data_IF_606552629342
#
_entry.id   IF_606552629342
#
_cell.length_a   1.000
_cell.length_b   1.000
_cell.length_c   1.000
_cell.angle_alpha   90.00
_cell.angle_beta   90.00
_cell.angle_gamma   90.00
#
_symmetry.space_group_name_H-M   'P 1'
#
loop_
_entity.id
_entity.type
_entity.pdbx_description
1 polymer ?
#
# COMPACT_ATOMS: atom_id res chain seq x y z
N UNK A 1 -13.35 -15.94 -20.32
CA UNK A 1 -12.65 -15.82 -19.19
C UNK A 1 -11.91 -16.01 -18.29
N UNK A 2 -10.27 -16.59 -18.36
CA UNK A 2 -9.87 -17.35 -17.23
C UNK A 2 -10.29 -17.15 -15.74
N UNK A 3 -10.25 -18.15 -15.03
CA UNK A 3 -10.14 -17.45 -13.74
C UNK A 3 -9.39 -16.17 -13.24
N UNK A 4 -8.06 -16.80 -13.92
CA UNK A 4 -7.24 -15.15 -13.28
C UNK A 4 -7.57 -14.09 -13.61
N UNK A 5 -8.10 -14.10 -14.89
CA UNK A 5 -8.56 -12.87 -14.90
C UNK A 5 -10.07 -12.33 -14.78
N UNK A 6 -10.87 -13.12 -14.18
CA UNK A 6 -11.34 -13.20 -13.23
C UNK A 6 -11.70 -12.36 -12.37
N UNK A 7 -10.46 -12.66 -11.39
CA UNK A 7 -10.53 -12.46 -10.50
C UNK A 7 -9.10 -10.88 -9.98
N UNK A 8 -8.76 -10.29 -11.35
CA UNK A 8 -8.27 -9.24 -11.53
C UNK A 8 -8.99 -8.10 -11.87
N UNK A 9 -10.05 -8.26 -12.44
CA UNK A 9 -11.35 -8.07 -12.82
C UNK A 9 -12.14 -7.34 -11.52
N UNK A 10 -12.49 -8.63 -10.84
CA UNK A 10 -13.10 -8.83 -9.56
C UNK A 10 -12.12 -7.52 -8.92
N UNK A 11 -11.06 -7.45 -8.82
CA UNK A 11 -10.16 -6.56 -8.04
C UNK A 11 -10.65 -5.16 -8.60
N UNK A 12 -10.58 -4.62 -9.45
CA UNK A 12 -10.72 -3.17 -10.33
C UNK A 12 -12.19 -3.21 -10.03
N UNK A 13 -13.40 -3.96 -9.72
CA UNK A 13 -14.46 -3.23 -9.41
C UNK A 13 -14.55 -3.21 -8.19
N UNK A 14 -13.82 -3.83 -7.56
CA UNK A 14 -13.56 -3.22 -5.55
C UNK A 14 -12.74 -2.49 -5.08
N UNK A 15 -12.44 -1.92 -6.04
CA UNK A 15 -11.08 -0.45 -5.67
C UNK A 15 -12.70 0.60 -5.70
N UNK A 16 -13.63 0.94 -6.95
CA UNK A 16 -14.25 1.96 -7.12
C UNK A 16 -15.41 1.79 -5.67
N UNK A 17 -15.64 0.20 -5.61
CA UNK A 17 -17.13 0.33 -4.36
C UNK A 17 -15.91 0.64 -3.04
N UNK A 18 -14.51 0.05 -3.01
CA UNK A 18 -14.04 0.67 -1.49
C UNK A 18 -14.21 2.04 -1.32
N UNK A 19 -13.70 2.78 -2.57
CA UNK A 19 -13.80 4.03 -2.37
C UNK A 19 -15.15 4.64 -2.17
N UNK A 20 -16.19 4.53 -2.54
CA UNK A 20 -17.59 4.72 -2.05
C UNK A 20 -17.73 4.16 -0.74
N UNK A 21 -17.65 3.77 0.08
CA UNK A 21 -17.84 3.34 1.31
C UNK A 21 -18.53 4.58 1.93
N UNK A 22 -17.26 5.16 2.21
CA UNK A 22 -17.80 6.88 3.21
C UNK A 22 -18.51 7.41 2.69
N UNK A 23 -19.31 7.55 1.87
CA UNK A 23 -19.98 8.37 1.13
C UNK A 23 -21.30 7.65 1.28
N UNK A 24 -21.76 6.51 2.26
CA UNK A 24 -22.93 5.63 1.76
C UNK A 24 -22.90 6.01 3.77
N UNK A 25 -22.95 6.64 4.50
CA UNK A 25 -23.19 7.04 6.11
C UNK A 25 -23.52 5.85 6.79
N UNK A 26 -22.71 5.20 7.07
CA UNK A 26 -22.97 4.03 7.27
C UNK A 26 -22.61 3.94 8.69
N UNK A 27 -23.38 3.94 9.51
CA UNK A 27 -23.48 4.38 11.20
C UNK A 27 -23.04 3.72 12.05
N UNK A 28 -22.27 4.02 12.76
CA UNK A 28 -21.93 3.18 14.00
C UNK A 28 -20.37 2.52 13.82
N UNK A 29 -20.12 2.40 15.25
CA UNK A 29 -18.80 2.04 15.86
C UNK A 29 -18.44 0.68 16.48
N UNK A 30 -17.80 0.07 16.22
CA UNK A 30 -17.25 -1.29 16.43
C UNK A 30 -15.74 -1.37 17.47
N UNK A 31 -15.91 -1.44 19.14
CA UNK A 31 -14.91 -1.04 19.78
C UNK A 31 -14.10 0.58 19.58
N UNK A 32 -14.92 1.97 19.04
CA UNK A 32 -14.57 3.29 19.07
C UNK A 32 -14.00 2.95 17.34
N UNK A 33 -13.95 2.16 16.46
CA UNK A 33 -13.68 2.15 15.03
C UNK A 33 -14.39 1.91 14.55
N UNK A 34 -14.93 3.35 13.05
CA UNK A 34 -15.33 3.40 12.79
C UNK A 34 -16.33 1.96 12.20
N UNK A 35 -17.41 1.97 11.72
CA UNK A 35 -18.21 0.48 10.76
C UNK A 35 -17.23 0.12 9.35
N UNK A 36 -17.33 1.80 8.64
CA UNK A 36 -17.21 1.57 7.59
C UNK A 36 -15.31 1.79 7.15
N UNK A 37 -14.79 1.75 8.05
CA UNK A 37 -12.99 1.78 8.03
C UNK A 37 -12.70 0.27 8.00
N UNK A 38 -14.14 -0.39 9.13
CA UNK A 38 -13.66 -1.97 9.02
C UNK A 38 -14.28 -2.76 7.50
N UNK A 39 -15.43 -2.11 7.00
CA UNK A 39 -15.38 -2.69 5.56
C UNK A 39 -14.90 -2.68 4.77
N UNK A 40 -14.25 -0.96 4.45
CA UNK A 40 -12.86 -0.93 3.90
C UNK A 40 -11.84 -2.02 3.71
N UNK A 41 -11.32 -2.21 4.96
CA UNK A 41 -10.58 -3.07 5.18
C UNK A 41 -10.33 -4.26 5.08
N UNK A 42 -11.39 -5.07 5.11
CA UNK A 42 -11.87 -6.50 4.86
C UNK A 42 -11.98 -6.21 3.28
N UNK A 43 -12.39 -5.25 2.61
CA UNK A 43 -12.12 -5.12 1.04
C UNK A 43 -10.90 -5.42 0.70
N UNK A 44 -9.86 -4.34 1.41
CA UNK A 44 -8.79 -4.28 0.38
C UNK A 44 -7.52 -5.85 1.19
N UNK A 45 -8.22 -6.44 2.30
CA UNK A 45 -7.60 -8.12 2.72
C UNK A 45 -8.12 -8.58 1.91
N UNK A 46 -9.69 -8.85 0.92
CA UNK A 46 -9.83 -9.87 0.25
C UNK A 46 -9.47 -9.16 -1.18
N UNK A 47 -9.08 -8.32 -1.55
CA UNK A 47 -8.33 -7.91 -2.49
C UNK A 47 -7.07 -8.36 -2.64
N UNK A 48 -6.68 -8.16 -1.89
CA UNK A 48 -5.13 -8.47 -1.59
C UNK A 48 -4.91 -9.98 -1.39
N UNK A 49 -5.59 -10.41 -1.22
CA UNK A 49 -5.70 -12.16 -1.09
C UNK A 49 -5.76 -12.91 -2.37
N UNK A 50 -6.71 -12.08 -3.02
CA UNK A 50 -7.14 -12.67 -4.53
C UNK A 50 -5.70 -12.44 -5.29
N UNK A 51 -5.49 -11.35 -5.19
CA UNK A 51 -4.08 -10.93 -5.84
C UNK A 51 -2.88 -11.98 -6.00
N UNK A 52 -2.92 -12.66 -4.37
CA UNK A 52 -1.74 -13.52 -4.61
C UNK A 52 -1.94 -14.83 -5.01
N UNK A 53 -3.41 -15.09 -4.94
CA UNK A 53 -3.86 -16.37 -5.55
C UNK A 53 -4.31 -16.19 -6.84
N UNK A 54 -4.46 -15.36 -7.52
CA UNK A 54 -4.87 -15.43 -9.00
C UNK A 54 -3.18 -15.49 -9.95
N UNK A 55 -2.33 -15.02 -8.75
CA UNK A 55 -0.74 -14.82 -9.48
C UNK A 55 -0.23 -16.00 -9.39
N UNK A 56 -0.42 -17.05 -8.05
CA UNK A 56 -0.67 -18.29 -8.30
C UNK A 56 -1.26 -19.53 -8.94
N UNK A 57 -1.97 -19.19 -8.86
CA UNK A 57 -2.69 -20.37 -9.93
C UNK A 57 -2.49 -19.89 -11.82
N UNK A 58 -2.22 -18.79 -11.93
CA UNK A 58 -1.83 -18.57 -13.15
C UNK A 58 -1.07 -19.48 -13.84
N UNK A 59 0.47 -18.76 -12.74
CA UNK A 59 1.67 -19.85 -12.92
C UNK A 59 1.44 -21.23 -12.91
N UNK A 60 0.88 -21.82 -11.47
CA UNK A 60 0.80 -23.17 -11.76
C UNK A 60 -0.01 -24.04 -12.70
N UNK A 61 -1.24 -23.43 -13.80
CA UNK A 61 -1.85 -23.82 -14.44
C UNK A 61 -1.67 -23.72 -15.64
N UNK A 62 -0.20 -22.56 -16.31
CA UNK A 62 -0.39 -22.05 -17.68
C UNK A 62 -1.16 -20.90 -17.99
N UNK A 63 -2.12 -20.63 -17.07
CA UNK A 63 -3.47 -19.87 -17.42
C UNK A 63 -2.96 -18.05 -17.91
N UNK A 64 -1.71 -18.09 -18.32
CA UNK A 64 -1.35 -16.74 -18.23
C UNK A 64 -1.68 -15.80 -19.64
N UNK A 65 -2.14 -15.05 -19.87
CA UNK A 65 -3.20 -14.56 -20.62
C UNK A 65 -2.56 -12.86 -21.12
N UNK A 66 -2.16 -12.63 -22.29
CA UNK A 66 -1.28 -11.26 -22.65
C UNK A 66 -2.80 -9.89 -21.77
N UNK A 67 -4.03 -10.01 -21.84
CA UNK A 67 -4.85 -8.85 -21.00
C UNK A 67 -4.19 -9.09 -19.61
N UNK A 68 -3.99 -10.76 -18.58
CA UNK A 68 -4.01 -10.42 -17.14
C UNK A 68 -2.36 -9.89 -17.19
N UNK A 69 -1.59 -10.34 -18.17
CA UNK A 69 -0.19 -8.98 -17.62
C UNK A 69 -0.47 -8.15 -17.78
N UNK A 70 -1.21 -7.41 -18.45
CA UNK A 70 -1.15 -6.08 -18.88
C UNK A 70 -2.17 -5.72 -17.48
N UNK A 71 -3.21 -6.16 -17.22
CA UNK A 71 -3.66 -5.63 -15.99
C UNK A 71 -3.96 -5.98 -14.43
N UNK A 72 -2.68 -6.82 -14.41
CA UNK A 72 -2.65 -7.66 -13.18
C UNK A 72 -1.79 -6.00 -12.80
N UNK A 73 -0.81 -5.82 -12.83
CA UNK A 73 0.17 -5.11 -12.34
C UNK A 73 -0.34 -3.14 -11.85
N UNK A 74 -1.96 -3.14 -13.00
CA UNK A 74 -2.62 -2.19 -12.46
C UNK A 74 -3.32 -2.12 -11.73
N UNK A 75 -4.06 -3.25 -11.67
CA UNK A 75 -4.96 -3.35 -10.24
C UNK A 75 -4.08 -3.30 -9.43
N UNK A 76 -3.18 -3.98 -8.53
CA UNK A 76 -2.25 -3.76 -7.94
C UNK A 76 -2.06 -2.60 -7.34
N UNK A 77 -1.76 -1.85 -8.29
CA UNK A 77 -1.22 -0.49 -7.74
C UNK A 77 -2.19 0.10 -7.54
N UNK A 78 -3.26 0.64 -8.24
CA UNK A 78 -4.72 1.00 -8.00
C UNK A 78 -4.87 0.34 -6.54
N UNK A 79 -5.24 -0.72 -6.67
CA UNK A 79 -5.64 -0.74 -4.89
C UNK A 79 -4.78 -0.27 -3.78
N UNK A 80 -3.69 -0.31 -3.98
CA UNK A 80 -2.72 0.03 -2.74
C UNK A 80 -3.27 2.23 -2.36
N UNK A 81 -2.54 2.03 -3.81
CA UNK A 81 -2.92 3.54 -3.95
C UNK A 81 -4.04 4.42 -3.60
N UNK A 82 -5.17 3.27 -4.09
CA UNK A 82 -6.80 3.80 -3.85
C UNK A 82 -6.45 3.92 -1.95
N UNK A 83 -6.18 2.85 -1.44
CA UNK A 83 -6.42 2.93 0.00
C UNK A 83 -5.64 3.70 0.69
N UNK A 84 -4.03 4.41 0.38
CA UNK A 84 -3.40 5.30 1.05
C UNK A 84 -4.35 6.49 0.55
N UNK A 85 -4.70 7.14 0.00
CA UNK A 85 -5.29 7.98 -0.75
C UNK A 85 -6.51 8.23 -0.08
N UNK A 86 -7.66 7.19 0.82
CA UNK A 86 -7.98 7.21 1.73
C UNK A 86 -7.99 7.74 2.70
N UNK A 87 -6.76 6.90 3.72
CA UNK A 87 -6.40 7.12 4.39
C UNK A 87 -5.91 8.55 4.83
N UNK A 88 -5.18 9.05 3.70
CA UNK A 88 -4.86 10.62 3.26
C UNK A 88 -6.20 11.80 3.88
N UNK A 89 -7.61 11.23 3.00
CA UNK A 89 -8.62 12.04 3.40
C UNK A 89 -8.84 11.72 4.31
N UNK A 90 -9.04 10.59 5.29
CA UNK A 90 -9.26 10.74 6.94
C UNK A 90 -8.70 11.09 7.84
N UNK A 91 -7.59 11.82 6.95
CA UNK A 91 -6.31 12.34 7.68
C UNK A 91 -5.63 11.02 9.20
N UNK A 92 -5.58 10.00 8.49
CA UNK A 92 -4.97 9.41 9.18
C UNK A 92 -3.53 9.16 8.39
N UNK A 93 -3.12 9.33 7.52
CA UNK A 93 -2.16 9.42 6.68
C UNK A 93 -1.54 10.65 6.51
N UNK A 94 -0.34 11.30 6.19
CA UNK A 94 0.20 12.44 5.54
C UNK A 94 0.91 12.03 3.82
N UNK A 95 -0.15 13.23 3.06
CA UNK A 95 0.28 12.74 1.46
C UNK A 95 1.59 12.68 1.38
N UNK A 96 2.34 12.95 1.67
CA UNK A 96 3.79 12.79 1.62
C UNK A 96 4.17 11.65 0.73
N UNK A 97 3.57 10.43 1.91
CA UNK A 97 3.61 8.68 1.84
C UNK A 97 3.32 8.28 0.30
N UNK A 98 2.07 8.81 0.39
CA UNK A 98 1.43 7.44 -0.83
C UNK A 98 2.38 8.39 -2.27
N UNK A 99 2.67 9.80 -2.39
CA UNK A 99 3.72 10.20 -3.22
C UNK A 99 4.92 9.72 -3.78
N UNK A 100 5.78 9.45 -2.92
CA UNK A 100 7.03 8.74 -2.64
C UNK A 100 6.51 7.14 -3.27
N UNK A 101 5.69 6.58 -2.62
CA UNK A 101 5.48 5.38 -3.16
C UNK A 101 5.17 5.01 -4.36
N UNK A 102 3.97 5.84 -5.05
CA UNK A 102 3.80 6.08 -6.13
C UNK A 102 4.77 6.31 -7.27
N UNK A 103 5.76 7.61 -6.93
CA UNK A 103 6.88 7.95 -7.56
C UNK A 103 7.83 7.09 -7.61
N UNK A 104 8.06 5.92 -6.81
CA UNK A 104 8.79 4.62 -6.89
C UNK A 104 8.25 3.91 -7.98
N UNK A 105 7.01 3.56 -7.53
CA UNK A 105 5.64 2.48 -8.31
C UNK A 105 6.60 2.58 -9.54
N UNK A 106 6.21 3.59 -10.04
CA UNK A 106 6.48 4.68 -11.45
C UNK A 106 7.64 4.20 -12.47
N UNK A 107 8.82 4.81 -11.85
CA UNK A 107 10.29 4.67 -12.16
C UNK A 107 10.65 3.05 -12.17
N UNK A 108 10.07 2.47 -11.14
CA UNK A 108 10.53 0.84 -11.32
C UNK A 108 10.12 0.29 -12.57
N UNK A 109 8.45 1.02 -13.26
CA UNK A 109 8.05 -0.24 -13.82
C UNK A 109 8.18 0.55 -14.96
N UNK A 110 8.84 1.63 -15.14
CA UNK A 110 9.21 2.30 -16.11
C UNK A 110 10.67 1.66 -16.42
N UNK A 111 11.57 1.38 -15.80
CA UNK A 111 12.83 0.99 -15.83
C UNK A 111 12.62 -0.58 -16.55
N UNK A 112 11.68 -1.46 -16.06
CA UNK A 112 11.29 -2.32 -16.07
C UNK A 112 11.25 -2.83 -18.00
N UNK A 113 9.98 -1.76 -18.72
CA UNK A 113 9.50 -1.62 -19.71
C UNK A 113 10.16 -1.47 -20.37
N UNK A 114 11.39 -0.23 -20.41
CA UNK A 114 12.92 -0.01 -21.32
C UNK A 114 13.44 -1.51 -21.38
N UNK A 115 14.10 -2.08 -20.57
CA UNK A 115 14.72 -2.85 -20.10
C UNK A 115 14.31 -4.38 -20.88
N UNK A 116 12.97 -4.70 -20.88
CA UNK A 116 12.10 -5.43 -22.06
C UNK A 116 11.88 -4.91 -23.13
N UNK A 117 11.95 -3.44 -23.48
CA UNK A 117 11.98 -3.35 -25.04
C UNK A 117 13.28 -3.36 -25.46
N UNK A 118 14.19 -3.47 -25.02
CA UNK A 118 15.88 -3.27 -25.15
C UNK A 118 16.07 -5.25 -25.27
N UNK A 119 15.52 -5.81 -25.05
CA UNK A 119 16.04 -7.33 -24.69
C UNK A 119 16.83 -7.93 -23.88
N UNK A 120 17.41 -6.81 -23.01
CA UNK A 120 17.75 -6.68 -21.80
C UNK A 120 17.67 -7.58 -20.73
N UNK A 121 18.28 -8.09 -19.72
CA UNK A 121 17.95 -8.72 -18.85
C UNK A 121 16.93 -8.02 -17.84
N UNK A 122 15.41 -8.55 -17.53
CA UNK A 122 14.81 -7.71 -16.13
C UNK A 122 15.50 -7.90 -15.31
N UNK A 123 15.83 -6.35 -14.04
CA UNK A 123 16.40 -6.41 -12.84
C UNK A 123 15.40 -7.19 -12.12
N UNK A 124 15.99 -8.33 -11.33
CA UNK A 124 15.10 -8.91 -10.35
C UNK A 124 14.59 -7.95 -9.22
N UNK A 125 13.18 -8.32 -8.63
CA UNK A 125 13.12 -7.44 -7.07
C UNK A 125 13.90 -7.79 -6.12
N UNK A 126 14.62 -6.16 -6.26
CA UNK A 126 15.25 -6.54 -5.18
C UNK A 126 14.97 -6.54 -3.60
N UNK A 127 15.36 -7.18 -2.46
CA UNK A 127 15.17 -7.60 -0.99
C UNK A 127 14.17 -6.28 -0.54
N UNK A 128 14.83 -5.23 -1.18
CA UNK A 128 14.02 -3.85 -0.63
C UNK A 128 12.50 -3.80 -0.75
N UNK A 129 11.93 -4.09 -2.11
CA UNK A 129 11.19 -4.26 -2.79
C UNK A 129 10.07 -5.10 -1.94
N UNK A 130 10.45 -6.26 -1.55
CA UNK A 130 9.77 -7.30 -0.53
C UNK A 130 9.59 -7.13 0.43
N UNK A 131 10.71 -6.02 1.11
CA UNK A 131 10.06 -5.48 2.34
C UNK A 131 9.25 -4.32 2.44
N UNK A 132 9.19 -3.49 1.36
CA UNK A 132 8.24 -2.50 1.11
C UNK A 132 6.85 -2.90 0.54
N UNK A 133 6.60 -3.98 -0.01
CA UNK A 133 5.71 -4.33 -0.29
C UNK A 133 4.82 -5.36 1.30
N UNK A 134 5.37 -6.36 1.90
CA UNK A 134 5.14 -6.42 3.26
C UNK A 134 4.52 -5.48 4.15
N UNK A 135 5.72 -4.87 4.20
CA UNK A 135 5.27 -3.46 5.20
C UNK A 135 4.05 -2.69 5.08
N UNK A 136 4.15 -2.11 4.03
CA UNK A 136 2.94 -1.39 3.36
C UNK A 136 1.50 -1.98 3.47
N UNK A 137 1.45 -3.20 2.83
CA UNK A 137 0.28 -3.58 3.04
C UNK A 137 -0.03 -3.97 4.37
N UNK A 138 0.77 -4.49 5.40
CA UNK A 138 0.30 -4.49 6.75
C UNK A 138 -0.07 -3.25 7.54
N UNK A 139 0.88 -2.28 7.36
CA UNK A 139 1.09 -0.93 7.81
C UNK A 139 -1.42 -0.32 7.52
N UNK A 140 -1.21 -0.71 5.62
CA UNK A 140 -2.48 0.06 5.45
C UNK A 140 -3.59 -0.76 6.01
N UNK A 141 -3.79 -2.18 6.39
CA UNK A 141 -4.36 -2.51 7.34
C UNK A 141 -4.60 -2.29 8.51
N UNK A 142 -3.94 -2.21 9.51
CA UNK A 142 -3.13 -1.57 10.63
C UNK A 142 -3.46 -0.08 10.58
N UNK A 143 -3.33 0.59 9.57
CA UNK A 143 -4.02 1.79 10.00
C UNK A 143 -5.47 2.31 9.61
N UNK A 144 -6.21 1.38 8.78
CA UNK A 144 -7.60 1.58 8.99
C UNK A 144 -8.19 1.37 10.00
N UNK A 145 -7.43 0.34 11.14
CA UNK A 145 -8.45 -0.08 12.51
C UNK A 145 -7.38 1.40 13.84
N UNK A 146 -6.67 1.59 13.09
CA UNK A 146 -6.41 2.85 14.01
C UNK A 146 -6.89 3.87 14.01
N UNK A 147 -7.66 4.47 15.46
CA UNK A 147 -8.04 5.57 15.96
C UNK A 147 -7.29 7.32 15.53
N UNK A 148 -6.30 6.57 15.57
CA UNK A 148 -5.25 8.14 15.70
C UNK A 148 -4.45 8.26 14.45
N UNK A 149 -3.69 9.40 13.79
CA UNK A 149 -3.62 9.74 12.69
C UNK A 149 -1.85 10.07 12.96
N UNK A 150 -1.02 9.05 11.88
CA UNK A 150 0.34 9.02 11.88
C UNK A 150 0.98 9.24 12.31
N UNK A 151 1.80 8.89 13.24
CA UNK A 151 2.62 9.41 14.09
C UNK A 151 2.43 10.67 14.86
N UNK A 152 1.15 10.76 15.49
CA UNK A 152 0.42 11.62 16.45
C UNK A 152 1.79 11.17 17.89
N UNK A 153 2.14 10.10 18.03
CA UNK A 153 3.07 9.81 19.56
C UNK A 153 4.18 10.15 19.09
N UNK A 154 4.93 9.68 17.77
CA UNK A 154 6.37 10.32 17.14
C UNK A 154 6.71 11.42 16.93
N UNK A 155 5.91 11.78 15.73
CA UNK A 155 6.69 12.73 15.82
C UNK A 155 6.03 14.39 15.88
N UNK A 156 5.19 14.44 16.65
CA UNK A 156 4.33 16.10 17.37
C UNK A 156 5.47 16.69 17.80
N UNK A 157 6.23 17.55 17.87
CA UNK A 157 6.97 18.28 18.56
C UNK A 157 6.58 20.05 19.10
N UNK A 158 7.05 20.15 19.65
CA UNK A 158 6.38 21.66 20.29
C UNK A 158 5.55 21.74 21.29
N UNK A 159 4.67 22.80 22.33
CA UNK A 159 3.81 23.28 23.36
C UNK A 159 2.43 21.93 23.03
N UNK A 160 2.77 21.15 21.52
CA UNK A 160 1.55 20.24 21.39
C UNK A 160 1.82 19.32 22.13
N UNK A 161 3.31 18.85 22.00
CA UNK A 161 3.90 17.53 22.30
C UNK A 161 3.98 17.31 24.40
N UNK A 162 3.69 18.61 24.82
CA UNK A 162 3.76 18.74 26.29
C UNK A 162 2.06 18.19 26.57
N UNK A 163 1.17 18.72 26.09
CA UNK A 163 0.10 18.36 26.31
C UNK A 163 -0.36 16.84 25.71
N UNK A 164 0.22 16.34 24.92
CA UNK A 164 -0.01 15.47 24.36
C UNK A 164 1.05 13.86 25.72
N UNK A 165 2.19 14.74 26.19
CA UNK A 165 2.92 13.74 26.98
C UNK A 165 2.04 13.64 28.09
N UNK A 166 1.35 14.74 28.88
CA UNK A 166 -0.17 14.53 29.62
C UNK A 166 -1.17 13.99 29.06
N UNK A 167 -1.30 13.47 27.94
CA UNK A 167 -2.54 12.40 27.31
C UNK A 167 -2.18 11.55 27.17
N UNK A 168 -0.62 11.29 26.66
CA UNK A 168 -0.34 9.97 26.09
C UNK A 168 -0.05 9.27 27.56
N UNK A 169 -0.25 9.57 28.28
CA UNK A 169 0.31 8.84 30.25
C UNK A 169 -1.44 8.35 30.12
N UNK A 170 -1.83 8.80 30.02
CA UNK A 170 -3.93 8.16 29.96
C UNK A 170 -3.85 7.42 28.80
N UNK A 171 -3.11 6.93 27.98
CA UNK A 171 -2.99 5.99 26.42
C UNK A 171 -2.17 4.97 26.53
N UNK A 172 -1.05 5.22 27.20
CA UNK A 172 0.26 4.26 27.46
C UNK A 172 -0.28 2.96 27.24
N UNK A 173 -1.27 2.85 27.80
CA UNK A 173 -1.83 1.28 28.33
C UNK A 173 -2.79 0.90 27.71
N UNK A 174 -2.95 1.40 26.84
CA UNK A 174 -4.32 1.30 25.70
C UNK A 174 -3.73 0.23 24.44
N UNK A 175 -4.52 -0.59 24.10
CA UNK A 175 -4.00 -1.27 22.64
C UNK A 175 -3.56 -0.25 21.24
N UNK A 176 -4.63 0.75 21.02
CA UNK A 176 -4.34 1.73 20.76
C UNK A 176 -3.40 2.46 20.46
N UNK A 177 -2.37 3.13 21.14
CA UNK A 177 -1.45 3.61 21.58
C UNK A 177 -0.58 2.61 21.09
N UNK A 178 -0.26 1.73 21.29
CA UNK A 178 0.84 0.52 20.71
C UNK A 178 0.18 0.53 19.40
N UNK A 179 -0.55 0.13 18.74
CA UNK A 179 -1.35 -0.36 17.34
C UNK A 179 -0.63 1.59 16.38
N UNK A 180 -0.40 1.97 16.85
CA UNK A 180 -0.78 3.84 16.26
C UNK A 180 1.45 3.79 16.48
N UNK A 181 1.73 3.45 17.15
CA UNK A 181 3.59 2.95 17.10
C UNK A 181 3.69 2.52 16.07
N UNK A 182 3.48 1.16 16.59
CA UNK A 182 3.45 -0.31 15.48
C UNK A 182 3.16 0.76 13.43
N UNK A 183 1.65 0.72 13.37
CA UNK A 183 1.25 1.28 11.98
C UNK A 183 2.59 2.37 12.06
N UNK A 184 2.99 3.40 12.45
CA UNK A 184 3.43 4.53 11.93
C UNK A 184 5.00 3.96 11.77
N UNK A 185 5.65 3.19 12.95
CA UNK A 185 6.83 2.20 12.27
C UNK A 185 7.09 1.90 11.16
N UNK A 186 5.98 0.79 10.98
CA UNK A 186 5.63 0.28 9.78
C UNK A 186 5.69 0.83 8.30
N UNK A 187 5.00 2.21 8.35
CA UNK A 187 4.95 3.29 7.49
C UNK A 187 6.09 3.50 7.14
N UNK A 188 6.86 3.89 8.18
CA UNK A 188 8.26 4.39 7.98
C UNK A 188 8.77 3.89 7.45
N UNK A 189 9.50 2.34 7.58
CA UNK A 189 9.88 1.36 6.92
C UNK A 189 9.99 0.90 5.41
N UNK A 190 8.28 1.75 5.21
CA UNK A 190 8.01 0.96 4.19
C UNK A 190 8.71 2.23 3.08
N UNK A 191 8.12 3.05 3.36
CA UNK A 191 8.86 4.78 2.52
C UNK A 191 10.33 4.46 2.58
N UNK A 192 10.81 4.40 3.43
CA UNK A 192 12.60 4.03 3.77
C UNK A 192 12.95 2.77 2.53
N UNK A 193 12.41 2.24 2.97
CA UNK A 193 12.53 0.42 1.69
C UNK A 193 12.05 0.79 0.23
N UNK A 194 10.96 1.61 -0.11
CA UNK A 194 10.71 2.02 -1.27
C UNK A 194 11.69 2.94 -2.17
N UNK A 195 12.37 4.02 -1.38
CA UNK A 195 13.35 4.66 -2.02
C UNK A 195 14.58 3.88 -1.65
N UNK A 196 14.82 3.06 -1.21
CA UNK A 196 16.35 2.09 -1.04
C UNK A 196 15.79 0.97 -2.68
N UNK A 197 14.83 0.60 -3.02
CA UNK A 197 14.30 -0.01 -4.21
C UNK A 197 14.34 0.57 -4.79
N UNK A 198 13.93 1.76 -5.22
CA UNK A 198 14.09 2.73 -5.96
C UNK A 198 15.35 3.13 -6.82
N UNK A 199 16.20 3.23 -5.83
CA UNK A 199 17.41 3.58 -5.85
C UNK A 199 18.50 2.52 -7.06
N UNK A 200 18.25 1.07 -6.22
CA UNK A 200 18.71 0.19 -6.48
C UNK A 200 18.25 -0.03 -8.09
N UNK A 201 17.22 0.09 -8.37
CA UNK A 201 16.88 -0.03 -9.34
C UNK A 201 17.48 1.05 -10.51
N UNK A 202 17.64 2.77 -10.38
CA UNK A 202 18.45 3.47 -11.04
C UNK A 202 19.62 3.56 -11.00
N UNK A 203 20.38 2.21 -10.03
CA UNK A 203 21.76 2.21 -10.37
C UNK A 203 21.99 0.95 -11.03
N UNK A 204 21.43 -0.03 -10.91
CA UNK A 204 21.26 -1.15 -12.15
C UNK A 204 20.61 -1.03 -13.22
N UNK A 205 20.05 0.38 -13.56
CA UNK A 205 19.67 0.35 -14.99
C UNK A 205 20.62 1.74 -15.84
N UNK A 206 21.20 2.17 -14.82
CA UNK A 206 22.43 3.20 -15.64
C UNK A 206 23.02 3.21 -16.99
N UNK A 207 23.07 1.68 -17.54
CA UNK A 207 23.85 0.95 -18.87
C UNK A 207 22.41 1.00 -19.71
N UNK A 208 21.62 1.19 -19.38
CA UNK A 208 20.21 1.15 -20.27
C UNK A 208 19.21 2.23 -21.00
N UNK A 209 20.14 3.86 -19.51
CA UNK A 209 20.17 5.05 -20.32
C UNK A 209 21.23 5.54 -21.12
N UNK A 210 21.73 5.07 -21.75
CA UNK A 210 23.56 5.53 -21.95
C UNK A 210 23.07 5.35 -23.48
N UNK A 211 21.77 4.24 -23.98
CA UNK A 211 21.69 4.26 -25.10
C UNK A 211 20.84 5.11 -25.54
N UNK A 212 20.36 6.11 -24.91
CA UNK A 212 19.11 7.53 -25.28
C UNK A 212 20.24 9.13 -25.15
#
# INVERSE_FOLDING_TARGET
>A
MNLPNKLTVLRIILVPIMVLIPYLNIQGDFLGIPIFCIVIDLIFIIASITDKLDGSIARKRNLVTNFGKFLDPIADKILVLAAMVMLVGMDKLPAWIPIIVLFREFVVSGYRLIAVEQGGKVIAASIWGKVKTATQMTAIILAFLDKFSFGQFVFRVGSEAEQMVSSAGVYMNTPQFILNIVVTILMVVSVIAAIFSGWDYIKGGKDLLKDM
#
